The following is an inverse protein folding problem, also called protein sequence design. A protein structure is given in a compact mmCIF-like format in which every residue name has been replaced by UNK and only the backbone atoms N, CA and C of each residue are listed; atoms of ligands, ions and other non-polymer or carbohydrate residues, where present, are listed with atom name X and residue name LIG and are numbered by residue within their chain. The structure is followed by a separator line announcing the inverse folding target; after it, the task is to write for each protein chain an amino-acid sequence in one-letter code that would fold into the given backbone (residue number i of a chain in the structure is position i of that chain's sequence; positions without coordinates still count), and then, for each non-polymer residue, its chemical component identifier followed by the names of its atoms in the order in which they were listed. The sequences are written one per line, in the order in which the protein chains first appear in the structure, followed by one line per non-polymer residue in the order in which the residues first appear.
data_IF_691651746218
#
_entry.id   IF_691651746218
#
_cell.length_a   1.000
_cell.length_b   1.000
_cell.length_c   1.000
_cell.angle_alpha   90.00
_cell.angle_beta   90.00
_cell.angle_gamma   90.00
#
_symmetry.space_group_name_H-M   'P 1'
#
loop_
_entity.id
_entity.type
_entity.pdbx_description
1 polymer ?
#
# COMPACT_ATOMS: atom_id res chain seq x y z
N UNK A 1 1.78 6.03 69.59
CA UNK A 1 0.18 5.40 68.67
C UNK A 1 0.98 5.72 67.31
N UNK A 2 0.99 4.61 66.65
CA UNK A 2 2.05 4.40 65.32
C UNK A 2 0.99 4.53 64.14
N UNK A 3 1.48 5.58 63.75
CA UNK A 3 1.35 5.67 62.25
C UNK A 3 1.62 4.90 61.03
N UNK A 4 0.45 3.87 60.85
CA UNK A 4 0.71 2.72 59.61
C UNK A 4 0.74 3.43 58.26
N UNK A 5 1.58 3.85 57.93
CA UNK A 5 1.75 3.63 56.58
C UNK A 5 1.62 2.47 55.28
N UNK A 6 -0.16 2.82 54.92
CA UNK A 6 -0.07 1.98 53.64
C UNK A 6 0.95 2.20 52.10
N UNK A 7 1.57 1.03 51.96
CA UNK A 7 2.09 1.45 50.52
C UNK A 7 1.28 0.96 49.72
N UNK A 8 0.68 2.03 48.88
CA UNK A 8 -0.11 1.47 47.53
C UNK A 8 1.22 1.20 46.65
N UNK A 9 0.49 -0.40 46.05
CA UNK A 9 1.01 -1.40 45.10
C UNK A 9 1.01 -0.69 44.18
N UNK A 10 1.41 -0.10 42.88
CA UNK A 10 0.95 0.23 41.91
C UNK A 10 1.21 -0.90 40.75
N UNK A 11 0.87 -1.68 40.55
CA UNK A 11 0.84 -2.90 39.30
C UNK A 11 0.95 -2.28 38.29
N UNK A 12 1.66 -2.31 37.62
CA UNK A 12 2.22 -1.76 36.04
C UNK A 12 2.12 -2.77 35.71
N UNK A 13 0.82 -2.35 34.67
CA UNK A 13 0.05 -2.92 33.40
C UNK A 13 1.15 -3.43 32.33
N UNK A 14 1.82 -4.35 32.30
CA UNK A 14 2.79 -5.06 31.25
C UNK A 14 2.35 -4.90 30.22
N UNK A 15 1.98 -4.01 28.95
CA UNK A 15 1.84 -4.63 27.75
C UNK A 15 2.33 -5.45 27.36
N UNK A 16 1.58 -6.76 26.50
CA UNK A 16 1.87 -8.02 26.32
C UNK A 16 2.95 -7.41 25.22
N UNK A 17 3.96 -7.79 25.46
CA UNK A 17 5.15 -7.45 24.33
C UNK A 17 5.02 -8.75 23.31
N UNK A 18 3.44 -8.64 22.38
CA UNK A 18 3.32 -9.84 21.05
C UNK A 18 4.68 -9.68 20.33
N UNK A 19 5.41 -11.08 20.82
CA UNK A 19 6.08 -11.60 19.51
C UNK A 19 5.79 -10.83 18.10
N UNK A 20 6.31 -9.89 17.42
CA UNK A 20 5.94 -9.49 16.38
C UNK A 20 7.09 -9.33 15.20
N UNK A 21 8.05 -10.33 15.03
CA UNK A 21 9.45 -9.78 14.23
C UNK A 21 8.64 -9.75 12.54
N UNK A 22 7.10 -9.39 12.21
CA UNK A 22 6.63 -8.56 11.24
C UNK A 22 5.60 -7.71 11.52
N UNK A 23 5.76 -6.87 9.93
CA UNK A 23 5.24 -5.42 10.18
C UNK A 23 3.83 -5.93 9.75
N UNK A 24 2.62 -5.01 10.62
CA UNK A 24 1.50 -5.63 10.74
C UNK A 24 0.84 -4.38 8.92
N UNK A 25 -0.25 -5.91 8.01
CA UNK A 25 -0.61 -5.85 7.00
C UNK A 25 -2.17 -5.67 6.85
N UNK A 26 -2.51 -5.65 5.59
CA UNK A 26 -3.75 -5.93 5.70
C UNK A 26 -4.34 -6.81 5.80
N UNK A 27 -5.75 -7.24 6.79
CA UNK A 27 -5.85 -8.44 7.21
C UNK A 27 -5.62 -8.68 8.62
N UNK A 28 -4.79 -8.53 8.53
CA UNK A 28 -4.52 -8.47 9.99
C UNK A 28 -4.76 -7.93 11.55
N UNK A 29 -5.06 -8.42 12.82
CA UNK A 29 -5.54 -7.97 13.38
C UNK A 29 -5.54 -6.30 14.21
N UNK A 30 -4.24 -6.31 13.77
CA UNK A 30 -3.29 -4.86 13.95
C UNK A 30 -3.80 -3.72 13.12
N UNK A 31 -4.61 -4.22 11.84
CA UNK A 31 -4.44 -3.52 10.84
C UNK A 31 -5.61 -1.91 11.21
N UNK A 32 -5.13 -0.74 10.93
CA UNK A 32 -5.96 0.36 11.35
C UNK A 32 -6.85 0.16 10.51
N UNK A 33 -8.62 0.51 11.43
CA UNK A 33 -9.48 0.85 10.77
C UNK A 33 -9.73 1.75 10.10
N UNK A 34 -10.09 1.84 8.82
CA UNK A 34 -10.90 3.06 8.21
C UNK A 34 -10.85 4.43 9.22
N UNK A 35 -11.80 4.60 10.11
CA UNK A 35 -11.84 5.64 10.91
C UNK A 35 -10.23 6.28 11.17
N UNK A 36 -9.23 5.44 11.34
CA UNK A 36 -7.92 5.37 11.56
C UNK A 36 -7.27 6.28 10.44
N UNK A 37 -7.63 5.32 9.35
CA UNK A 37 -6.77 5.81 7.85
C UNK A 37 -7.85 7.25 7.41
N UNK A 38 -8.79 7.76 8.09
CA UNK A 38 -9.83 8.91 7.64
C UNK A 38 -9.03 9.73 8.59
N UNK A 39 -8.61 9.49 9.88
CA UNK A 39 -8.01 11.09 10.98
C UNK A 39 -6.64 11.39 10.20
N UNK A 40 -5.96 10.08 9.88
CA UNK A 40 -4.73 10.33 9.40
C UNK A 40 -4.95 11.30 7.70
N UNK A 41 -5.62 10.85 7.14
CA UNK A 41 -6.25 11.74 5.64
C UNK A 41 -6.29 13.08 6.18
N UNK A 42 -7.70 13.24 7.35
CA UNK A 42 -7.77 14.91 7.63
C UNK A 42 -6.22 14.97 8.34
N UNK A 43 -5.35 14.64 8.59
CA UNK A 43 -4.07 15.43 9.10
C UNK A 43 -3.37 15.64 8.34
N UNK A 44 -3.11 15.12 6.94
CA UNK A 44 -2.38 15.24 5.52
C UNK A 44 -3.32 16.48 4.56
N UNK A 45 -4.44 16.61 5.47
CA UNK A 45 -5.16 17.16 4.16
C UNK A 45 -6.06 16.74 3.16
N UNK A 46 -6.18 15.59 3.20
CA UNK A 46 -6.40 14.92 2.31
C UNK A 46 -5.64 14.08 1.11
N UNK A 47 -4.52 13.77 1.43
CA UNK A 47 -3.57 13.61 0.44
C UNK A 47 -3.44 11.97 0.82
N UNK A 48 -3.75 11.06 1.58
CA UNK A 48 -3.95 9.57 1.81
C UNK A 48 -4.70 8.84 0.15
N UNK A 49 -4.26 8.18 -0.47
CA UNK A 49 -4.46 7.83 -1.90
C UNK A 49 -4.55 6.58 -1.32
N UNK A 50 -5.80 6.10 -1.49
CA UNK A 50 -6.05 3.97 -1.79
C UNK A 50 -5.88 3.56 -2.85
N UNK A 51 -5.00 2.20 -2.81
CA UNK A 51 -4.16 2.18 -3.84
C UNK A 51 -5.50 1.46 -4.79
N UNK A 52 -5.34 2.35 -6.28
CA UNK A 52 -5.99 1.13 -7.15
C UNK A 52 -4.82 0.92 -8.22
N UNK A 53 -4.90 -0.71 -8.63
CA UNK A 53 -3.73 -0.82 -9.21
C UNK A 53 -4.03 0.02 -11.04
N UNK A 54 -3.43 0.27 -11.80
CA UNK A 54 -2.98 0.74 -13.04
C UNK A 54 -3.65 -0.22 -13.83
N UNK A 55 -3.62 -1.08 -14.23
CA UNK A 55 -3.98 -2.52 -14.18
C UNK A 55 -5.32 -2.79 -14.38
N UNK A 56 -5.87 -2.66 -13.34
CA UNK A 56 -7.04 -3.37 -12.99
C UNK A 56 -8.22 -3.04 -14.32
N UNK A 57 -8.44 -1.49 -14.86
CA UNK A 57 -8.86 -1.46 -15.66
C UNK A 57 -9.11 -2.27 -16.86
N UNK A 58 -8.28 -3.26 -17.16
CA UNK A 58 -7.80 -4.25 -18.27
C UNK A 58 -8.47 -5.63 -17.91
N UNK A 59 -8.74 -5.90 -16.78
CA UNK A 59 -9.26 -7.44 -16.14
C UNK A 59 -11.28 -7.35 -16.07
N UNK A 60 -11.60 -8.20 -16.41
CA UNK A 60 -13.13 -7.98 -16.81
C UNK A 60 -14.06 -7.95 -15.44
N UNK A 61 -13.19 -8.74 -14.27
CA UNK A 61 -13.85 -9.23 -13.00
C UNK A 61 -13.62 -8.29 -12.08
N UNK A 62 -12.79 -6.87 -12.77
CA UNK A 62 -12.37 -5.73 -11.36
C UNK A 62 -13.50 -4.86 -11.65
N UNK A 63 -13.93 -3.89 -10.42
CA UNK A 63 -15.00 -2.99 -10.41
C UNK A 63 -14.58 -1.66 -11.10
N UNK A 64 -13.32 -1.68 -11.72
CA UNK A 64 -13.05 -0.05 -12.73
C UNK A 64 -12.45 -0.89 -14.25
N UNK A 65 -13.40 -2.02 -14.36
CA UNK A 65 -12.81 -2.42 -16.12
C UNK A 65 -13.44 -1.63 -16.77
N UNK A 66 -12.43 -1.01 -17.94
CA UNK A 66 -12.45 0.22 -18.93
C UNK A 66 -11.56 -0.56 -19.76
N UNK A 67 -12.06 -0.35 -20.51
CA UNK A 67 -11.29 -0.92 -22.24
C UNK A 67 -10.69 0.25 -22.55
N UNK A 68 -11.13 1.58 -23.04
CA UNK A 68 -10.39 2.41 -23.26
C UNK A 68 -9.20 2.78 -22.39
N UNK A 69 -9.64 3.20 -21.16
CA UNK A 69 -8.61 3.26 -20.08
C UNK A 69 -7.47 1.53 -20.30
N UNK A 70 -7.79 0.82 -20.03
CA UNK A 70 -7.00 -0.24 -20.75
C UNK A 70 -5.68 -0.50 -21.65
N UNK A 71 -6.80 0.54 -22.95
CA UNK A 71 -5.98 0.96 -24.23
C UNK A 71 -4.81 2.01 -23.93
N UNK A 72 -5.24 3.15 -23.35
CA UNK A 72 -4.57 3.80 -22.76
C UNK A 72 -3.69 3.54 -22.21
N UNK A 73 -3.28 2.80 -21.25
CA UNK A 73 -2.77 2.29 -19.93
C UNK A 73 -1.54 1.36 -20.55
N UNK A 74 -2.08 0.28 -21.53
CA UNK A 74 -1.61 -0.39 -22.30
C UNK A 74 -0.24 -0.12 -23.56
N UNK A 75 -0.42 1.37 -24.03
CA UNK A 75 0.12 2.01 -24.81
C UNK A 75 1.43 3.02 -24.23
N UNK A 76 0.73 2.81 -23.02
CA UNK A 76 2.35 3.46 -22.18
C UNK A 76 2.86 3.06 -21.31
N UNK A 77 2.50 1.35 -21.16
CA UNK A 77 2.89 0.67 -20.06
C UNK A 77 4.42 0.53 -19.87
N UNK A 78 5.26 0.58 -21.21
CA UNK A 78 7.23 0.05 -21.29
C UNK A 78 7.32 2.32 -21.01
N UNK A 79 6.52 3.16 -20.91
CA UNK A 79 7.17 4.30 -20.78
C UNK A 79 7.37 4.54 -19.24
N UNK A 80 8.56 5.34 -18.72
CA UNK A 80 8.98 5.84 -17.56
C UNK A 80 7.97 6.44 -17.24
N UNK A 81 7.41 7.84 -17.98
CA UNK A 81 6.69 8.86 -17.54
C UNK A 81 5.45 8.23 -17.01
N UNK A 82 4.81 7.08 -17.31
CA UNK A 82 3.44 6.36 -16.60
C UNK A 82 4.27 5.44 -15.55
N UNK A 83 4.97 5.16 -15.13
CA UNK A 83 5.30 4.65 -13.80
C UNK A 83 5.50 5.45 -12.93
N UNK A 84 6.08 7.01 -13.40
CA UNK A 84 6.71 7.68 -12.43
C UNK A 84 5.30 9.02 -11.74
N UNK A 85 4.81 8.81 -13.02
CA UNK A 85 3.20 9.56 -12.84
C UNK A 85 2.22 9.13 -11.82
N UNK A 86 2.02 7.71 -11.39
CA UNK A 86 1.39 6.39 -11.02
C UNK A 86 1.59 6.41 -9.51
N UNK A 87 0.88 6.70 -8.28
CA UNK A 87 1.27 6.87 -7.31
C UNK A 87 2.10 5.55 -6.78
N UNK A 88 1.16 4.25 -7.55
CA UNK A 88 1.54 2.72 -6.76
C UNK A 88 2.61 1.90 -7.93
N UNK A 89 2.36 2.55 -9.07
CA UNK A 89 3.20 1.44 -10.45
C UNK A 89 5.12 1.67 -10.39
N UNK A 90 5.13 0.35 -10.61
CA UNK A 90 6.88 0.30 -10.56
C UNK A 90 6.90 -0.31 -11.83
N UNK A 91 8.33 0.09 -12.87
CA UNK A 91 8.48 -0.07 -14.16
C UNK A 91 8.10 -1.86 -14.49
N UNK A 92 9.47 -2.63 -13.74
CA UNK A 92 9.57 -3.98 -13.56
C UNK A 92 7.65 -4.85 -12.72
N UNK A 93 7.09 -5.17 -13.03
CA UNK A 93 5.49 -6.11 -12.46
C UNK A 93 6.17 -7.10 -11.97
N UNK A 94 6.99 -7.38 -12.00
CA UNK A 94 8.46 -8.77 -10.93
C UNK A 94 8.54 -8.05 -9.50
N UNK A 95 8.43 -6.90 -9.57
CA UNK A 95 8.93 -6.47 -7.79
C UNK A 95 7.15 -6.58 -7.01
N UNK A 96 5.91 -6.39 -7.81
CA UNK A 96 5.11 -6.33 -7.47
C UNK A 96 4.42 -7.87 -7.61
N UNK A 97 5.58 -8.77 -7.77
CA UNK A 97 5.10 -10.03 -8.04
C UNK A 97 4.34 -10.50 -9.17
N UNK A 98 3.99 -9.59 -10.04
CA UNK A 98 3.28 -9.91 -11.64
C UNK A 98 1.96 -10.52 -10.90
N UNK A 99 1.52 -9.39 -10.06
CA UNK A 99 0.63 -9.50 -9.58
C UNK A 99 -0.97 -9.36 -10.17
N UNK A 100 -0.99 -8.16 -11.21
CA UNK A 100 -1.95 -7.41 -11.76
C UNK A 100 -1.02 -7.04 -13.40
N UNK A 101 -0.24 -7.72 -14.05
CA UNK A 101 0.27 -7.54 -15.29
C UNK A 101 -0.53 -6.63 -16.11
N UNK A 102 0.02 -6.14 -16.70
CA UNK A 102 -0.93 -5.68 -18.36
C UNK A 102 -1.37 -7.13 -19.18
N UNK A 103 -2.34 -6.91 -19.67
CA UNK A 103 -2.59 -8.24 -20.93
C UNK A 103 -3.66 -7.89 -21.81
N UNK A 104 -3.48 -8.07 -22.80
CA UNK A 104 -4.51 -8.01 -23.71
C UNK A 104 -5.88 -8.65 -24.06
N UNK A 105 -7.04 -8.46 -24.08
CA UNK A 105 -8.08 -8.89 -24.58
C UNK A 105 -8.03 -10.61 -24.37
N UNK A 106 -7.43 -11.13 -24.69
CA UNK A 106 -7.28 -12.34 -25.43
C UNK A 106 -6.24 -13.27 -24.32
N UNK A 107 -5.91 -11.97 -22.96
CA UNK A 107 -5.35 -12.70 -21.81
C UNK A 107 -4.25 -12.85 -21.76
N UNK A 108 -3.37 -12.80 -22.94
CA UNK A 108 -2.00 -12.61 -22.68
C UNK A 108 -1.34 -11.60 -22.06
N UNK A 109 -0.11 -11.41 -22.03
CA UNK A 109 0.57 -10.41 -21.44
C UNK A 109 1.26 -9.54 -22.55
N UNK A 110 1.82 -8.28 -22.67
CA UNK A 110 2.55 -7.63 -24.05
C UNK A 110 4.15 -8.58 -23.96
N UNK A 111 4.51 -9.13 -23.03
CA UNK A 111 5.70 -10.25 -23.00
C UNK A 111 5.79 -11.22 -22.99
N UNK A 112 4.92 -11.80 -23.30
CA UNK A 112 4.64 -13.20 -23.90
C UNK A 112 4.47 -14.63 -23.16
N UNK A 113 3.71 -14.47 -21.83
CA UNK A 113 3.10 -14.70 -20.88
C UNK A 113 1.50 -15.02 -21.34
N UNK A 114 1.37 -16.00 -21.72
CA UNK A 114 -0.40 -16.46 -22.13
C UNK A 114 -1.50 -17.19 -20.98
N UNK A 115 -1.04 -16.86 -20.10
CA UNK A 115 -1.87 -17.28 -18.43
C UNK A 115 -1.86 -15.66 -17.50
N UNK A 116 -1.26 -14.33 -18.17
CA UNK A 116 -1.68 -13.31 -17.33
C UNK A 116 -2.93 -12.61 -16.63
N UNK A 117 -3.94 -13.16 -17.66
CA UNK A 117 -5.47 -12.62 -17.89
C UNK A 117 -5.98 -13.95 -16.45
N UNK A 118 -5.37 -15.07 -16.89
CA UNK A 118 -6.03 -16.27 -16.21
C UNK A 118 -5.47 -16.24 -14.58
N UNK A 119 -4.32 -15.58 -14.64
CA UNK A 119 -3.74 -15.44 -12.94
C UNK A 119 -4.47 -14.08 -12.28
N UNK A 120 -5.68 -13.18 -12.74
CA UNK A 120 -6.03 -12.03 -12.56
C UNK A 120 -5.44 -11.06 -11.61
N UNK A 121 -5.94 -9.64 -11.94
CA UNK A 121 -5.70 -8.47 -10.98
C UNK A 121 -5.55 -8.90 -9.34
N UNK A 122 -4.46 -8.55 -8.38
CA UNK A 122 -4.73 -8.72 -7.29
C UNK A 122 -3.15 -7.96 -6.45
N UNK A 123 -3.63 -7.64 -5.67
CA UNK A 123 -2.90 -6.39 -4.54
C UNK A 123 -0.96 -6.52 -4.46
N UNK A 124 -0.85 -8.35 -4.76
CA UNK A 124 0.21 -8.48 -4.28
C UNK A 124 1.34 -8.26 -3.75
N UNK A 125 2.61 -7.08 -4.27
CA UNK A 125 2.95 -6.38 -3.26
C UNK A 125 3.18 -4.69 -3.47
N UNK A 126 1.92 -4.06 -4.00
CA UNK A 126 1.55 -2.76 -3.83
C UNK A 126 1.34 -2.40 -2.69
N UNK A 127 1.79 -1.15 -2.09
CA UNK A 127 1.27 -0.79 -0.95
C UNK A 127 -0.33 -0.62 -0.83
N UNK A 128 -0.87 -0.85 0.11
CA UNK A 128 -2.36 -0.72 0.43
C UNK A 128 -2.85 1.26 0.18
N UNK A 129 -2.31 1.53 0.81
CA UNK A 129 -1.92 2.99 0.56
C UNK A 129 -0.62 3.64 0.07
N UNK A 130 -0.91 5.46 -0.33
CA UNK A 130 -0.05 5.95 -0.70
C UNK A 130 0.01 7.30 -0.08
N UNK A 131 0.95 7.82 0.35
CA UNK A 131 0.95 9.57 0.56
C UNK A 131 1.24 10.60 -0.77
N UNK A 132 0.25 11.58 -0.98
CA UNK A 132 1.04 12.07 -2.38
C UNK A 132 1.52 13.54 -1.07
N UNK A 133 3.04 13.21 -0.77
CA UNK A 133 3.50 14.38 0.09
C UNK A 133 3.87 15.47 -0.83
N UNK A 134 3.46 16.83 -0.09
CA UNK A 134 3.68 18.45 -1.00
C UNK A 134 4.71 19.03 0.08
N UNK A 135 4.83 18.53 1.50
CA UNK A 135 5.52 19.18 2.71
C UNK A 135 5.80 18.37 3.25
N UNK A 136 7.19 18.73 4.38
CA UNK A 136 7.45 18.21 5.26
C UNK A 136 6.77 17.60 6.52
N UNK A 137 5.79 18.29 7.03
CA UNK A 137 4.66 17.81 7.65
C UNK A 137 4.18 16.86 7.26
N UNK A 138 3.34 16.08 5.49
CA UNK A 138 2.90 15.24 5.24
C UNK A 138 3.97 13.83 5.80
N UNK A 139 5.46 14.59 5.81
CA UNK A 139 5.98 13.40 5.85
C UNK A 139 6.04 12.76 7.19
N UNK A 140 6.42 13.94 7.94
CA UNK A 140 6.35 13.72 9.44
C UNK A 140 5.31 12.92 10.18
N UNK A 141 4.25 13.01 9.72
CA UNK A 141 2.44 12.72 10.36
C UNK A 141 2.41 10.90 9.56
N UNK A 142 3.01 10.93 7.97
CA UNK A 142 3.00 9.61 7.52
C UNK A 142 4.20 8.28 8.24
N UNK A 143 5.65 9.24 8.49
CA UNK A 143 6.20 8.28 9.49
C UNK A 143 5.58 8.01 10.87
N UNK A 144 5.44 8.89 11.53
CA UNK A 144 4.67 9.30 12.92
C UNK A 144 3.28 7.97 12.99
N UNK A 145 2.71 8.04 12.11
CA UNK A 145 1.56 7.11 11.75
C UNK A 145 2.30 5.44 11.39
N UNK A 146 3.04 5.38 10.33
CA UNK A 146 3.27 3.98 10.02
C UNK A 146 3.67 3.42 11.61
N UNK A 147 4.63 4.23 12.46
CA UNK A 147 5.42 3.27 13.33
C UNK A 147 4.72 3.24 14.49
N UNK A 148 3.42 3.92 14.50
CA UNK A 148 2.25 4.12 15.92
C UNK A 148 1.45 2.84 15.39
N UNK A 149 1.40 2.28 14.32
CA UNK A 149 0.64 0.95 13.90
C UNK A 149 1.46 -0.04 13.22
N UNK A 150 2.68 -0.08 13.44
CA UNK A 150 3.88 -1.15 13.33
C UNK A 150 3.47 -1.14 11.83
N UNK A 151 2.80 -0.36 10.54
CA UNK A 151 3.49 -0.45 9.21
C UNK A 151 4.64 -0.46 8.40
N UNK A 152 4.65 -1.17 7.72
CA UNK A 152 6.13 -1.16 6.60
C UNK A 152 5.45 0.28 5.82
N UNK A 153 6.79 0.96 6.11
CA UNK A 153 7.02 2.18 5.40
C UNK A 153 7.71 1.94 4.03
N UNK A 154 7.43 2.21 2.93
CA UNK A 154 8.53 2.40 1.64
C UNK A 154 8.45 4.16 1.09
N UNK A 155 9.22 4.31 0.43
CA UNK A 155 9.43 5.46 -0.03
C UNK A 155 9.84 5.36 -1.62
N UNK A 156 8.73 5.79 -2.51
CA UNK A 156 8.58 5.83 -3.57
C UNK A 156 8.69 7.34 -4.40
N UNK A 157 9.48 7.55 -5.33
CA UNK A 157 9.80 8.72 -6.30
C UNK A 157 9.31 8.33 -8.20
N UNK A 158 10.43 7.62 -8.85
CA UNK A 158 9.60 7.21 -9.83
C UNK A 158 9.36 5.57 -10.18
N UNK A 159 9.65 5.10 -8.88
CA UNK A 159 9.54 3.75 -9.23
C UNK A 159 10.37 2.56 -9.85
N UNK A 160 11.61 3.40 -10.16
CA UNK A 160 12.45 2.59 -10.81
C UNK A 160 13.48 1.63 -9.67
N UNK A 161 13.16 2.09 -8.26
CA UNK A 161 14.08 1.12 -7.43
C UNK A 161 14.26 -0.38 -7.84
N UNK A 162 15.55 -0.68 -8.07
CA UNK A 162 16.09 -2.24 -8.21
C UNK A 162 16.07 -3.20 -6.91
N UNK A 163 15.61 -2.72 -5.93
CA UNK A 163 15.79 -3.16 -4.10
C UNK A 163 14.69 -3.28 -3.73
N UNK A 164 14.35 -4.07 -2.86
CA UNK A 164 13.13 -3.93 -1.61
C UNK A 164 13.16 -3.21 -0.40
#
# INVERSE_FOLDING_TARGET
MRFGQLCAVAVAATKPANASDCKCAPGDSCWPSDAVWTALNETISGRLLKTVLPRSVCYKDQPNYDEAACQAVLSNWTTAAFHSSDPVSVHSPWYANNSCNPIHENGTNPFGDPLAGSRGCTMGRYPAYSVNVTSAEDVQAAIKFAREHNLRLNVKNTGHGSSK
#
